data_IF_672963243736
#
_entry.id   IF_672963243736
#
_cell.length_a   1.000
_cell.length_b   1.000
_cell.length_c   1.000
_cell.angle_alpha   90.00
_cell.angle_beta   90.00
_cell.angle_gamma   90.00
#
_symmetry.space_group_name_H-M   'P 1'
#
loop_
_entity.id
_entity.type
_entity.pdbx_description
1 polymer ?
#
# COMPACT_ATOMS: atom_id res chain seq x y z
N UNK A 1 57.04 26.96 -34.50
CA UNK A 1 55.65 27.03 -35.48
C UNK A 1 55.06 26.78 -34.39
N UNK A 2 54.24 27.46 -34.02
CA UNK A 2 53.38 27.01 -32.26
C UNK A 2 51.84 26.11 -32.37
N UNK A 3 52.40 25.28 -31.44
CA UNK A 3 51.17 24.47 -31.92
C UNK A 3 50.02 24.88 -30.97
N UNK A 4 48.61 24.00 -31.71
CA UNK A 4 47.57 24.09 -31.80
C UNK A 4 46.85 24.30 -30.39
N UNK A 5 46.19 24.88 -30.21
CA UNK A 5 45.09 24.87 -29.39
C UNK A 5 43.83 25.76 -28.85
N UNK A 6 42.88 25.61 -30.08
CA UNK A 6 41.72 26.16 -30.35
C UNK A 6 40.91 26.15 -28.55
N UNK A 7 41.13 27.09 -27.77
CA UNK A 7 40.58 27.30 -26.39
C UNK A 7 38.94 27.15 -26.76
N UNK A 8 38.43 25.90 -26.67
CA UNK A 8 36.81 25.83 -26.74
C UNK A 8 36.27 26.52 -25.48
N UNK A 9 35.52 27.44 -25.76
CA UNK A 9 35.09 28.50 -25.01
C UNK A 9 34.11 27.98 -24.43
N UNK A 10 33.72 27.55 -23.52
CA UNK A 10 32.70 26.27 -22.53
C UNK A 10 32.06 27.59 -22.37
N UNK A 11 30.55 28.12 -23.19
CA UNK A 11 29.45 29.29 -22.36
C UNK A 11 28.69 28.11 -21.52
N UNK A 12 29.26 28.41 -20.18
CA UNK A 12 28.60 27.69 -19.00
C UNK A 12 27.20 28.70 -19.15
N UNK A 13 26.13 27.61 -19.50
CA UNK A 13 24.79 28.05 -19.13
C UNK A 13 24.94 28.37 -17.85
N UNK A 14 24.10 28.99 -17.00
CA UNK A 14 23.38 29.43 -16.29
C UNK A 14 22.85 28.38 -15.62
N UNK A 15 22.90 27.22 -14.43
CA UNK A 15 22.10 26.45 -14.19
C UNK A 15 20.89 26.54 -13.80
N UNK A 16 19.77 26.59 -14.75
CA UNK A 16 18.70 26.71 -14.59
C UNK A 16 18.23 25.61 -13.68
N UNK A 17 18.56 25.37 -11.94
CA UNK A 17 17.77 24.78 -11.44
C UNK A 17 16.05 24.67 -11.20
N UNK A 18 16.08 23.60 -12.37
CA UNK A 18 14.56 23.55 -12.86
C UNK A 18 14.23 22.49 -11.28
N UNK A 19 13.66 22.95 -10.36
CA UNK A 19 13.15 21.70 -9.56
C UNK A 19 12.78 20.48 -10.23
N UNK A 20 13.97 19.43 -9.57
CA UNK A 20 13.75 18.04 -10.31
C UNK A 20 12.06 17.88 -10.00
N UNK A 21 11.40 16.88 -11.39
CA UNK A 21 10.11 16.98 -11.45
C UNK A 21 9.92 15.71 -10.07
N UNK A 22 10.17 15.34 -9.31
CA UNK A 22 10.00 14.40 -8.39
C UNK A 22 10.07 14.94 -7.09
N UNK A 23 10.66 16.46 -6.69
CA UNK A 23 10.78 17.30 -5.67
C UNK A 23 9.32 18.35 -6.06
N UNK A 24 8.94 18.29 -7.08
CA UNK A 24 7.23 18.92 -7.16
C UNK A 24 5.95 18.26 -7.14
N UNK A 25 6.42 16.70 -6.99
CA UNK A 25 5.82 15.35 -6.46
C UNK A 25 5.41 15.60 -4.85
N UNK A 26 6.58 15.39 -4.35
CA UNK A 26 6.09 16.34 -2.91
C UNK A 26 6.03 17.24 -2.34
N UNK A 27 5.97 18.53 -3.16
CA UNK A 27 5.21 19.58 -2.71
C UNK A 27 3.33 19.24 -2.48
N UNK A 28 3.11 18.67 -3.78
CA UNK A 28 2.19 18.73 -3.92
C UNK A 28 1.25 18.60 -2.38
N UNK A 29 1.52 17.53 -1.57
CA UNK A 29 1.10 17.16 -0.25
C UNK A 29 0.79 18.40 0.67
N UNK A 30 1.69 19.03 0.38
CA UNK A 30 1.91 20.13 1.42
C UNK A 30 0.98 21.62 1.18
N UNK A 31 0.55 21.52 -0.80
CA UNK A 31 0.15 22.49 -0.88
C UNK A 31 -0.95 23.07 -0.20
N UNK A 32 -1.19 24.56 0.10
CA UNK A 32 -2.82 25.18 0.51
C UNK A 32 -3.79 24.69 -0.20
N UNK A 33 -3.73 24.79 -1.71
CA UNK A 33 -4.47 23.99 -2.91
C UNK A 33 -5.01 22.90 -2.42
N UNK A 34 -3.91 21.86 -1.69
CA UNK A 34 -4.56 20.51 -1.29
C UNK A 34 -5.45 20.89 0.03
N UNK A 35 -5.10 20.94 0.67
CA UNK A 35 -5.66 21.36 2.12
C UNK A 35 -6.94 21.98 2.18
N UNK A 36 -7.38 22.55 1.39
CA UNK A 36 -8.34 23.33 0.81
C UNK A 36 -9.72 22.15 0.18
N UNK A 37 -8.55 21.08 -0.65
CA UNK A 37 -9.17 20.25 -1.22
C UNK A 37 -9.65 19.24 -0.62
N UNK A 38 -8.84 18.90 0.50
CA UNK A 38 -8.98 17.91 2.14
C UNK A 38 -10.39 18.54 2.74
N UNK A 39 -10.78 19.80 2.89
CA UNK A 39 -11.73 20.35 3.81
C UNK A 39 -13.00 20.45 2.99
N UNK A 40 -13.35 20.71 2.00
CA UNK A 40 -14.17 20.00 0.86
C UNK A 40 -14.83 19.06 0.68
N UNK A 41 -14.02 17.72 0.72
CA UNK A 41 -13.82 16.52 0.86
C UNK A 41 -15.02 15.96 2.04
N UNK A 42 -15.06 17.04 2.81
CA UNK A 42 -15.11 16.68 4.68
C UNK A 42 -16.88 16.54 3.74
N UNK A 43 -17.70 16.86 3.29
CA UNK A 43 -19.28 16.51 3.17
C UNK A 43 -19.76 15.30 2.61
N UNK A 44 -18.48 14.65 2.46
CA UNK A 44 -18.67 12.69 2.59
C UNK A 44 -19.06 12.48 3.93
N UNK A 45 -18.78 12.87 5.04
CA UNK A 45 -19.25 12.61 6.16
C UNK A 45 -20.65 12.59 6.58
N UNK A 46 -21.28 13.52 5.97
CA UNK A 46 -22.83 13.59 6.26
C UNK A 46 -23.40 13.05 6.05
N UNK A 47 -24.57 12.66 6.33
CA UNK A 47 -25.24 11.06 6.72
C UNK A 47 -25.81 10.73 5.35
N UNK A 48 -26.30 12.46 4.37
CA UNK A 48 -26.97 12.29 3.38
C UNK A 48 -25.75 11.55 2.12
N UNK A 49 -24.70 11.79 2.35
CA UNK A 49 -23.52 11.55 1.48
C UNK A 49 -22.44 9.92 2.04
N UNK A 50 -22.90 9.67 3.34
CA UNK A 50 -22.03 8.43 3.76
C UNK A 50 -22.28 7.23 3.17
N UNK A 51 -23.88 7.48 2.94
CA UNK A 51 -24.72 5.93 2.19
C UNK A 51 -23.81 5.39 0.75
N UNK A 52 -23.51 6.55 0.32
CA UNK A 52 -22.70 6.03 -1.26
C UNK A 52 -21.17 5.34 -1.25
N UNK A 53 -20.66 5.86 0.10
CA UNK A 53 -19.07 5.34 0.49
C UNK A 53 -18.99 3.92 1.05
N UNK A 54 -18.52 2.83 0.04
CA UNK A 54 -18.34 1.61 -0.08
C UNK A 54 -17.17 1.38 0.67
N UNK A 55 -16.24 1.77 1.15
CA UNK A 55 -14.92 1.50 1.98
C UNK A 55 -14.79 2.88 3.13
N UNK A 56 -14.82 2.91 4.53
CA UNK A 56 -15.40 3.40 5.40
C UNK A 56 -13.68 3.57 5.79
N UNK A 57 -12.81 3.03 5.51
CA UNK A 57 -11.85 3.45 5.67
C UNK A 57 -11.37 4.83 4.98
N UNK A 58 -11.46 5.09 3.69
CA UNK A 58 -11.25 6.26 3.42
C UNK A 58 -11.43 7.65 3.70
N UNK A 59 -12.49 7.55 5.22
CA UNK A 59 -12.73 8.63 5.73
C UNK A 59 -11.79 9.06 7.33
N UNK A 60 -11.15 7.44 7.13
CA UNK A 60 -9.85 7.36 8.02
C UNK A 60 -9.09 8.00 8.01
N UNK A 61 -8.30 7.89 6.51
CA UNK A 61 -7.24 8.13 5.74
C UNK A 61 -7.70 9.60 4.86
N UNK A 62 -8.62 10.53 5.15
CA UNK A 62 -8.76 11.74 5.14
C UNK A 62 -8.33 12.29 6.66
N UNK A 63 -8.47 11.98 7.35
CA UNK A 63 -8.48 12.52 9.02
C UNK A 63 -6.55 12.38 9.31
N UNK A 64 -5.92 11.50 8.61
CA UNK A 64 -4.89 11.00 8.68
C UNK A 64 -3.83 12.13 8.06
N UNK A 65 -4.55 12.87 6.51
CA UNK A 65 -4.08 13.17 5.88
C UNK A 65 -4.17 15.22 6.43
N UNK A 66 -4.80 15.19 6.87
CA UNK A 66 -5.07 17.13 7.88
C UNK A 66 -3.98 16.93 8.63
N UNK A 67 -3.46 15.78 9.33
CA UNK A 67 -2.19 15.94 10.08
C UNK A 67 -0.95 16.68 9.68
N UNK A 68 -0.60 17.32 9.55
CA UNK A 68 1.07 17.57 9.00
C UNK A 68 2.22 16.95 9.03
N UNK A 69 2.27 15.99 10.45
CA UNK A 69 3.09 14.97 10.64
C UNK A 69 2.76 13.74 9.65
N UNK A 70 2.06 12.98 9.42
CA UNK A 70 1.34 12.15 8.67
C UNK A 70 1.58 12.33 7.30
N UNK A 71 1.64 13.50 7.02
CA UNK A 71 1.58 14.04 4.97
C UNK A 71 3.35 14.08 4.97
N UNK A 72 4.04 14.42 5.98
CA UNK A 72 5.66 13.99 5.94
C UNK A 72 6.24 12.51 5.82
N UNK A 73 5.05 12.06 6.46
CA UNK A 73 5.47 10.44 7.00
C UNK A 73 5.56 9.56 5.87
N UNK A 74 4.31 10.15 5.18
CA UNK A 74 3.61 9.25 3.60
C UNK A 74 4.48 9.67 2.69
N UNK A 75 5.30 10.59 2.35
CA UNK A 75 6.24 10.46 1.61
C UNK A 75 7.11 9.86 1.41
N UNK A 76 7.35 9.38 2.58
CA UNK A 76 9.05 7.73 2.68
C UNK A 76 7.67 6.85 2.59
N UNK A 77 8.77 5.95 1.69
CA UNK A 77 8.55 4.75 1.23
C UNK A 77 8.10 3.76 2.41
N UNK A 78 9.12 3.88 3.49
CA UNK A 78 9.12 3.01 4.40
C UNK A 78 7.84 2.89 5.11
N UNK A 79 7.30 4.08 5.40
CA UNK A 79 6.05 3.94 5.68
C UNK A 79 4.96 4.02 5.35
N UNK A 80 4.91 4.38 3.80
CA UNK A 80 3.89 3.99 3.17
C UNK A 80 3.79 2.40 3.00
N UNK A 81 4.95 1.41 2.35
CA UNK A 81 5.04 0.23 2.64
C UNK A 81 4.25 -0.71 4.12
N UNK A 82 4.67 0.02 5.22
CA UNK A 82 4.07 -0.44 6.31
C UNK A 82 2.61 -0.10 6.73
N UNK A 83 2.55 1.07 6.15
CA UNK A 83 0.85 1.69 6.32
C UNK A 83 -0.02 0.80 5.41
N UNK A 84 -0.02 0.10 4.28
CA UNK A 84 -0.25 -1.12 3.14
C UNK A 84 -0.39 -1.97 4.14
N UNK A 85 0.95 -2.84 4.38
CA UNK A 85 0.48 -4.09 5.24
C UNK A 85 -0.19 -4.14 6.39
N UNK A 86 -0.39 -2.77 7.06
CA UNK A 86 -1.25 -3.06 7.93
C UNK A 86 -2.91 -3.37 7.45
N UNK A 87 -3.28 -2.77 6.56
CA UNK A 87 -4.26 -2.63 5.78
C UNK A 87 -5.25 -3.80 5.06
N UNK A 88 -3.59 -4.75 4.60
CA UNK A 88 -3.61 -5.95 3.99
C UNK A 88 -3.69 -7.07 4.86
N UNK A 89 -2.98 -6.77 6.06
CA UNK A 89 -3.41 -7.88 7.22
C UNK A 89 -4.59 -7.36 8.07
N UNK A 90 -5.12 -6.43 8.05
CA UNK A 90 -6.00 -6.59 8.77
C UNK A 90 -7.45 -7.15 7.55
N UNK A 91 -7.33 -6.55 6.45
CA UNK A 91 -7.99 -7.58 5.56
C UNK A 91 -7.83 -8.93 5.76
N UNK A 92 -6.75 -9.29 5.89
CA UNK A 92 -6.33 -11.16 5.72
C UNK A 92 -7.33 -11.66 7.22
N UNK A 93 -7.33 -11.32 7.91
CA UNK A 93 -7.71 -11.35 9.22
C UNK A 93 -9.55 -11.53 9.71
N UNK A 94 -9.63 -10.90 8.54
CA UNK A 94 -11.37 -10.56 8.24
C UNK A 94 -11.62 -11.58 7.02
N UNK A 95 -10.85 -12.29 6.16
CA UNK A 95 -11.41 -13.11 5.26
C UNK A 95 -11.20 -14.60 5.80
N UNK A 96 -9.48 -14.63 6.98
CA UNK A 96 -9.61 -16.25 7.28
C UNK A 96 -10.09 -16.42 8.64
N UNK A 97 -11.16 -17.28 8.81
CA UNK A 97 -11.90 -17.69 10.21
C UNK A 97 -11.05 -18.71 10.50
N UNK A 98 -10.10 -18.67 11.59
CA UNK A 98 -9.31 -19.71 12.21
C UNK A 98 -10.04 -20.48 12.50
N UNK A 99 -11.54 -20.23 12.49
CA UNK A 99 -12.07 -22.06 13.54
C UNK A 99 -12.66 -22.51 12.04
N UNK A 100 -13.14 -21.71 11.08
CA UNK A 100 -13.42 -22.68 10.05
C UNK A 100 -12.30 -22.73 8.97
N UNK A 101 -11.48 -22.58 9.23
CA UNK A 101 -10.22 -22.92 7.86
C UNK A 101 -9.49 -24.35 8.56
N UNK A 102 -9.33 -24.53 9.74
CA UNK A 102 -9.14 -25.37 10.65
C UNK A 102 -10.04 -26.56 10.92
N UNK A 103 -11.24 -26.21 10.45
CA UNK A 103 -12.50 -27.12 10.51
C UNK A 103 -12.37 -28.24 8.94
N UNK A 104 -12.01 -27.04 8.38
CA UNK A 104 -11.72 -27.55 6.62
C UNK A 104 -10.47 -28.47 6.63
N UNK A 105 -9.41 -28.29 7.26
CA UNK A 105 -8.23 -28.44 6.99
C UNK A 105 -8.15 -30.29 7.88
N UNK A 106 -9.21 -29.84 9.15
CA UNK A 106 -9.01 -31.29 9.53
C UNK A 106 -10.15 -32.38 9.12
N UNK A 107 -10.90 -32.11 8.37
CA UNK A 107 -11.92 -32.68 7.83
C UNK A 107 -11.06 -33.83 6.55
N UNK A 108 -10.56 -32.72 5.76
CA UNK A 108 -9.40 -33.55 4.51
C UNK A 108 -8.46 -34.54 5.06
N UNK A 109 -8.02 -34.68 6.15
CA UNK A 109 -6.83 -35.51 6.74
C UNK A 109 -7.51 -36.80 7.19
N UNK A 110 -8.28 -36.87 7.07
CA UNK A 110 -9.43 -38.50 7.60
C UNK A 110 -10.13 -39.15 6.12
N UNK A 111 -9.34 -39.99 6.05
CA UNK A 111 -9.63 -41.24 5.22
C UNK A 111 -10.59 -42.21 6.02
N UNK A 112 -11.63 -43.14 5.50
CA UNK A 112 -12.45 -43.70 6.05
C UNK A 112 -11.73 -44.73 6.68
N UNK A 113 -11.55 -44.97 8.08
CA UNK A 113 -11.06 -46.10 8.41
C UNK A 113 -12.49 -47.35 7.90
N UNK A 114 -12.33 -47.96 6.91
CA UNK A 114 -13.46 -49.50 7.03
C UNK A 114 -12.13 -50.44 6.32
N UNK A 115 -11.90 -51.10 7.24
CA UNK A 115 -11.34 -52.85 7.40
C UNK A 115 -11.85 -53.72 6.17
N UNK A 116 -11.02 -54.43 5.77
CA UNK A 116 -11.11 -55.56 5.46
C UNK A 116 -10.18 -56.95 4.95
N UNK A 117 -9.03 -57.65 5.92
CA UNK A 117 -8.76 -58.86 5.61
C UNK A 117 -7.66 -58.84 4.56
N UNK A 118 -6.34 -59.02 5.29
CA UNK A 118 -5.55 -60.10 4.65
C UNK A 118 -6.10 -61.44 5.31
N UNK A 119 -6.73 -62.19 4.69
CA UNK A 119 -6.54 -63.95 4.61
C UNK A 119 -5.45 -64.40 4.06
N UNK A 120 -4.83 -65.12 4.87
CA UNK A 120 -4.13 -66.41 4.82
C UNK A 120 -3.45 -66.84 3.16
N UNK A 121 -1.85 -67.52 3.27
CA UNK A 121 -1.80 -68.60 3.25
C UNK A 121 -0.44 -69.15 3.45
N UNK A 122 -0.01 -70.48 3.47
CA UNK A 122 1.52 -71.07 4.49
C UNK A 122 2.37 -71.19 3.22
N UNK A 123 3.63 -70.99 3.09
CA UNK A 123 4.58 -72.30 2.39
C UNK A 123 4.65 -72.22 1.30
N UNK A 124 6.35 -72.61 0.90
CA UNK A 124 6.90 -73.38 0.17
C UNK A 124 8.14 -73.16 0.40
#
# INVERSE_FOLDING_TARGET
MSDSQGKQVQVQQPAVDLPNRWEVELEYLESEEFLNFLEYLEYWREPKYAKYIVYPNCLFVLSLLKEPRFRKDIAREDVSTMFMDDFYMRWLKKTTNPEGDIEKMAKETNPPADSTTIKTEPGK
#
